data_IF_800891462621
#
_entry.id   IF_800891462621
#
_cell.length_a   1.000
_cell.length_b   1.000
_cell.length_c   1.000
_cell.angle_alpha   90.00
_cell.angle_beta   90.00
_cell.angle_gamma   90.00
#
_symmetry.space_group_name_H-M   'P 1'
#
loop_
_entity.id
_entity.type
_entity.pdbx_description
1 polymer ?
#
# COMPACT_ATOMS: atom_id res chain seq x y z
N UNK A 1 -0.84 42.32 14.89
CA UNK A 1 0.06 41.56 14.01
C UNK A 1 -0.36 40.26 14.69
N UNK A 2 -0.67 38.87 14.16
CA UNK A 2 -0.71 37.77 14.41
C UNK A 2 0.43 37.05 14.17
N UNK A 3 0.88 36.70 15.66
CA UNK A 3 2.41 36.25 15.01
C UNK A 3 2.40 34.90 15.28
N UNK A 4 2.36 34.28 13.69
CA UNK A 4 2.46 32.97 13.35
C UNK A 4 3.02 32.01 14.67
N UNK A 5 2.67 31.02 15.37
CA UNK A 5 3.88 30.08 16.11
C UNK A 5 5.08 29.83 14.84
N UNK A 6 5.63 29.17 15.69
CA UNK A 6 7.13 28.14 14.70
C UNK A 6 6.51 27.04 14.78
N UNK A 7 6.03 26.94 13.26
CA UNK A 7 5.75 25.49 12.92
C UNK A 7 6.83 24.81 12.97
N UNK A 8 6.83 23.22 13.76
CA UNK A 8 7.84 22.48 13.77
C UNK A 8 7.98 21.61 12.80
N UNK A 9 9.56 21.52 12.31
CA UNK A 9 10.20 20.47 11.35
C UNK A 9 9.32 19.09 11.02
N UNK A 10 8.87 18.37 10.26
CA UNK A 10 9.32 17.00 9.77
C UNK A 10 9.97 16.40 10.91
N UNK A 11 11.05 16.73 10.85
CA UNK A 11 12.41 16.35 11.65
C UNK A 11 11.85 16.36 13.39
N UNK A 12 11.68 17.22 13.58
CA UNK A 12 11.36 17.38 15.13
C UNK A 12 10.34 17.07 15.34
N UNK A 13 9.46 16.71 14.50
CA UNK A 13 8.27 16.18 15.01
C UNK A 13 8.37 14.38 14.81
N UNK A 14 9.25 13.62 14.19
CA UNK A 14 9.62 12.99 14.14
C UNK A 14 10.33 12.19 15.21
N UNK A 15 11.23 13.02 16.00
CA UNK A 15 12.40 13.02 17.07
C UNK A 15 11.41 13.00 18.70
N UNK A 16 10.43 13.81 18.56
CA UNK A 16 9.46 14.18 19.53
C UNK A 16 8.31 12.42 19.33
N UNK A 17 8.22 12.25 18.36
CA UNK A 17 6.73 10.94 18.43
C UNK A 17 7.78 10.11 18.49
N UNK A 18 9.37 9.68 18.34
CA UNK A 18 10.43 8.52 18.91
C UNK A 18 10.86 8.67 20.27
N UNK A 19 10.70 9.74 20.83
CA UNK A 19 10.81 9.80 22.66
C UNK A 19 9.16 9.61 22.92
N UNK A 20 8.56 10.03 22.39
CA UNK A 20 7.32 9.04 23.20
C UNK A 20 6.67 7.42 22.96
N UNK A 21 7.40 6.87 22.03
CA UNK A 21 7.25 5.21 21.67
C UNK A 21 7.36 4.53 22.51
N UNK A 22 8.09 4.00 23.75
CA UNK A 22 8.02 3.54 24.76
C UNK A 22 6.84 4.00 26.13
N UNK A 23 6.54 4.94 26.30
CA UNK A 23 5.38 4.84 27.06
C UNK A 23 4.14 4.86 26.10
N UNK A 24 3.79 4.35 24.81
CA UNK A 24 2.98 4.12 23.78
C UNK A 24 3.09 3.07 24.04
N UNK A 25 4.09 2.12 23.69
CA UNK A 25 3.74 0.61 24.36
C UNK A 25 3.80 0.25 25.19
N UNK A 26 3.84 0.53 26.31
CA UNK A 26 3.38 0.29 27.55
C UNK A 26 1.82 0.78 27.55
N UNK A 27 1.66 1.27 27.24
CA UNK A 27 0.03 1.74 27.22
C UNK A 27 -0.47 0.68 26.57
N UNK A 28 -0.35 0.29 25.15
CA UNK A 28 -0.71 -0.73 24.40
C UNK A 28 -0.25 -2.27 25.29
N UNK A 29 0.35 -2.37 25.55
CA UNK A 29 1.04 -3.89 26.49
C UNK A 29 -0.54 -4.24 27.63
N UNK A 30 -0.35 -2.90 28.44
CA UNK A 30 -1.06 -2.67 29.28
C UNK A 30 -2.65 -2.69 29.17
N UNK A 31 -2.73 -2.18 28.15
CA UNK A 31 -4.51 -2.05 27.61
C UNK A 31 -4.48 -3.68 27.46
N UNK A 32 -3.83 -4.37 26.13
CA UNK A 32 -4.02 -5.54 25.93
C UNK A 32 -4.27 -6.74 26.83
N UNK A 33 -3.51 -7.02 27.85
CA UNK A 33 -3.60 -7.68 28.71
C UNK A 33 -4.73 -7.31 29.73
N UNK A 34 -5.40 -6.19 29.71
CA UNK A 34 -6.47 -5.54 30.73
C UNK A 34 -7.49 -6.20 30.55
N UNK A 35 -7.40 -6.67 28.63
CA UNK A 35 -9.34 -6.77 27.88
C UNK A 35 -8.58 -8.06 27.94
N UNK A 36 -7.94 -9.00 28.17
CA UNK A 36 -7.43 -10.54 27.79
C UNK A 36 -7.21 -11.27 26.46
N UNK A 37 -6.53 -10.07 25.78
CA UNK A 37 -6.25 -10.06 24.22
C UNK A 37 -5.97 -11.06 24.06
N UNK A 38 -4.67 -11.83 24.17
CA UNK A 38 -4.51 -13.18 24.49
C UNK A 38 -5.20 -14.30 24.11
N UNK A 39 -6.34 -14.23 25.06
CA UNK A 39 -7.22 -15.16 25.42
C UNK A 39 -8.00 -15.26 24.05
N UNK A 40 -8.56 -14.00 23.91
CA UNK A 40 -9.86 -13.46 23.07
C UNK A 40 -8.97 -13.88 21.68
N UNK A 41 -7.36 -13.26 21.34
CA UNK A 41 -6.62 -13.93 20.01
C UNK A 41 -7.01 -15.29 19.73
N UNK A 42 -6.97 -16.52 20.79
CA UNK A 42 -6.79 -17.77 20.82
C UNK A 42 -8.38 -18.04 19.86
N UNK A 43 -9.16 -17.52 21.04
CA UNK A 43 -10.49 -18.12 20.79
C UNK A 43 -11.35 -17.66 19.45
N UNK A 44 -10.72 -16.23 19.01
CA UNK A 44 -11.74 -15.75 17.75
C UNK A 44 -11.20 -16.47 16.51
N UNK A 45 -10.25 -17.66 16.34
CA UNK A 45 -10.22 -18.31 15.36
C UNK A 45 -10.49 -19.52 15.88
N UNK A 46 -11.38 -20.02 16.75
CA UNK A 46 -12.31 -21.13 16.74
C UNK A 46 -13.23 -20.75 15.69
N UNK A 47 -13.77 -22.01 14.67
CA UNK A 47 -14.02 -21.57 13.52
C UNK A 47 -15.63 -20.23 13.61
N UNK A 48 -16.40 -20.65 14.56
CA UNK A 48 -17.77 -19.80 14.55
C UNK A 48 -17.17 -18.40 15.10
N UNK A 49 -16.47 -18.07 15.74
CA UNK A 49 -16.14 -16.69 16.58
C UNK A 49 -15.94 -15.67 15.46
N UNK A 50 -14.44 -16.56 14.44
CA UNK A 50 -13.85 -15.70 13.12
C UNK A 50 -15.09 -15.20 12.17
N UNK A 51 -16.02 -16.49 11.70
CA UNK A 51 -16.86 -16.51 10.81
C UNK A 51 -17.88 -15.11 11.02
N UNK A 52 -18.10 -15.14 12.53
CA UNK A 52 -19.62 -13.70 13.53
C UNK A 52 -18.95 -12.80 13.37
N UNK A 53 -17.60 -12.67 12.94
CA UNK A 53 -16.68 -11.54 13.25
C UNK A 53 -17.39 -10.22 12.35
N UNK A 54 -17.72 -8.92 12.33
CA UNK A 54 -18.47 -8.24 11.69
C UNK A 54 -17.09 -7.23 10.37
N UNK A 55 -17.54 -6.54 9.68
CA UNK A 55 -16.20 -5.87 9.29
C UNK A 55 -16.32 -4.58 9.96
N UNK A 56 -17.03 -3.93 10.59
CA UNK A 56 -17.71 -2.76 11.40
C UNK A 56 -16.51 -2.95 12.64
N UNK A 57 -16.77 -4.30 13.52
CA UNK A 57 -15.95 -4.63 14.41
C UNK A 57 -14.13 -4.61 14.38
N UNK A 58 -14.16 -5.74 13.07
CA UNK A 58 -12.57 -4.94 13.01
C UNK A 58 -12.26 -3.63 12.69
N UNK A 59 -12.91 -3.02 11.69
CA UNK A 59 -12.55 -1.26 11.52
C UNK A 59 -12.11 -1.10 12.82
N UNK A 60 -13.33 -1.36 13.79
CA UNK A 60 -13.04 -0.44 15.20
C UNK A 60 -11.85 -1.11 16.14
N UNK A 61 -11.90 -2.08 16.48
CA UNK A 61 -10.52 -2.33 16.53
C UNK A 61 -8.91 -1.92 15.92
N UNK A 62 -9.16 -1.89 14.34
CA UNK A 62 -7.91 -1.34 14.29
C UNK A 62 -7.86 -0.01 14.63
N UNK A 63 -8.65 1.26 14.63
CA UNK A 63 -9.26 2.12 15.03
C UNK A 63 -8.43 2.66 16.46
N UNK A 64 -9.21 1.40 17.37
CA UNK A 64 -8.88 1.37 19.19
C UNK A 64 -7.32 1.68 19.00
N UNK A 65 -6.80 0.31 18.20
CA UNK A 65 -5.17 -0.28 17.70
C UNK A 65 -4.42 0.75 18.03
N UNK A 66 -4.86 1.48 16.41
CA UNK A 66 -3.60 2.84 15.74
C UNK A 66 -3.75 4.23 16.40
N UNK A 67 -5.21 4.26 17.27
CA UNK A 67 -5.36 5.65 18.32
C UNK A 67 -4.53 5.50 19.63
N UNK A 68 -4.10 4.18 20.20
CA UNK A 68 -3.38 3.90 21.68
C UNK A 68 -2.06 4.13 20.69
N UNK A 69 -1.83 3.53 19.74
CA UNK A 69 0.29 3.56 18.98
C UNK A 69 0.01 4.82 19.17
N UNK A 70 -1.04 5.83 18.72
CA UNK A 70 -0.42 7.32 18.27
C UNK A 70 -0.72 8.45 19.77
N UNK A 71 -1.02 8.01 20.69
CA UNK A 71 -1.86 8.50 21.94
C UNK A 71 -2.89 9.29 21.51
N UNK A 72 -3.96 8.53 20.78
CA UNK A 72 -4.83 9.81 20.37
C UNK A 72 -5.93 10.02 21.58
N UNK A 73 -6.54 11.10 22.10
CA UNK A 73 -7.75 10.90 22.86
C UNK A 73 -9.14 10.33 21.78
N UNK A 74 -10.01 9.34 22.40
CA UNK A 74 -11.05 8.37 21.59
C UNK A 74 -11.58 9.48 20.48
N UNK A 75 -12.04 10.46 20.79
CA UNK A 75 -12.82 11.59 19.98
C UNK A 75 -11.88 12.05 18.91
N UNK A 76 -10.58 11.59 18.82
CA UNK A 76 -9.90 11.88 17.83
C UNK A 76 -9.52 10.27 16.80
N UNK A 77 -10.00 9.45 17.23
CA UNK A 77 -9.76 8.02 16.61
C UNK A 77 -10.28 7.92 15.15
N UNK A 78 -9.73 7.32 14.11
CA UNK A 78 -10.47 7.39 13.12
C UNK A 78 -9.82 7.24 11.57
N UNK A 79 -10.55 6.90 10.77
CA UNK A 79 -10.25 6.84 9.44
C UNK A 79 -9.34 8.32 8.87
N UNK A 80 -7.97 8.45 9.22
CA UNK A 80 -7.57 9.95 8.45
C UNK A 80 -6.38 9.85 7.61
N UNK A 81 -6.03 7.99 7.04
CA UNK A 81 -5.64 8.35 6.14
C UNK A 81 -5.82 9.29 5.16
N UNK A 82 -6.15 10.22 4.88
CA UNK A 82 -6.78 10.86 3.05
C UNK A 82 -5.37 11.29 2.90
N UNK A 83 -4.38 11.95 3.57
CA UNK A 83 -3.34 12.80 3.20
C UNK A 83 -1.98 11.76 2.95
N UNK A 84 -1.59 10.60 3.31
CA UNK A 84 -0.65 9.65 3.05
C UNK A 84 -0.06 9.76 2.02
N UNK A 85 1.24 10.69 1.99
CA UNK A 85 2.51 10.19 0.99
C UNK A 85 3.55 9.66 1.84
N UNK A 86 4.18 8.35 1.09
CA UNK A 86 5.34 7.74 1.23
C UNK A 86 6.72 8.42 0.74
N UNK A 87 6.91 9.45 1.42
CA UNK A 87 8.36 10.19 1.30
C UNK A 87 9.79 9.07 1.71
N UNK A 88 10.19 8.35 0.08
CA UNK A 88 11.87 7.83 0.11
C UNK A 88 12.57 8.80 0.07
N UNK A 89 14.03 8.28 0.26
CA UNK A 89 14.64 8.80 -0.52
C UNK A 89 15.05 9.03 -2.09
N UNK A 90 14.43 8.21 -2.18
CA UNK A 90 14.52 8.58 -4.07
C UNK A 90 13.44 8.71 -4.68
N UNK A 91 12.18 8.08 -4.49
CA UNK A 91 10.64 8.30 -5.14
C UNK A 91 9.53 8.11 -3.61
N UNK A 92 8.54 9.08 -4.40
CA UNK A 92 7.40 9.14 -3.68
C UNK A 92 6.43 8.68 -3.81
N UNK A 93 6.41 6.75 -2.95
CA UNK A 93 4.95 6.27 -3.35
C UNK A 93 4.13 6.65 -2.93
N UNK A 94 3.06 6.53 -4.08
CA UNK A 94 1.57 6.78 -4.01
C UNK A 94 0.35 5.31 -3.54
N UNK A 95 0.25 6.18 -2.28
CA UNK A 95 -1.16 5.02 -2.28
C UNK A 95 -1.99 5.07 -2.53
N UNK A 96 -2.83 4.06 -2.26
CA UNK A 96 -4.71 3.82 -2.54
C UNK A 96 -5.46 5.15 -2.37
N UNK A 97 -6.21 5.53 -3.12
CA UNK A 97 -6.90 6.45 -2.99
C UNK A 97 -8.01 6.69 -2.02
N UNK A 98 -8.33 7.48 -0.84
CA UNK A 98 -8.82 7.49 0.18
C UNK A 98 -10.35 6.82 0.21
N UNK A 99 -11.28 7.37 -0.75
CA UNK A 99 -12.11 6.53 -1.24
C UNK A 99 -12.39 5.45 -1.23
N UNK A 100 -11.07 4.48 -1.91
CA UNK A 100 -11.02 3.07 -2.01
C UNK A 100 -10.58 2.02 -0.87
N UNK A 101 -10.16 2.48 -0.31
CA UNK A 101 -9.22 2.13 1.23
C UNK A 101 -10.38 1.46 1.54
N UNK A 102 -11.39 1.81 2.32
CA UNK A 102 -12.06 1.04 3.16
C UNK A 102 -12.79 -0.24 2.62
N UNK A 103 -13.39 0.02 1.14
CA UNK A 103 -13.73 -1.11 0.13
C UNK A 103 -12.94 -2.44 -0.12
N UNK A 104 -11.25 -1.82 0.01
CA UNK A 104 -10.10 -3.02 -0.36
C UNK A 104 -10.21 -3.45 0.95
N UNK A 105 -9.96 -2.69 1.95
CA UNK A 105 -9.69 -3.20 3.81
C UNK A 105 -11.15 -4.02 3.84
N UNK A 106 -11.85 -3.85 3.68
CA UNK A 106 -13.51 -5.04 3.64
C UNK A 106 -12.91 -6.42 2.61
N UNK A 107 -12.78 -5.95 1.64
CA UNK A 107 -12.36 -6.96 0.83
C UNK A 107 -11.79 -8.69 1.59
N UNK A 108 -10.76 -7.65 1.88
CA UNK A 108 -9.49 -8.23 2.37
C UNK A 108 -9.97 -9.00 4.45
N UNK A 109 -10.57 -8.09 4.30
CA UNK A 109 -11.81 -8.86 6.04
C UNK A 109 -12.21 -10.53 5.68
N UNK A 110 -13.48 -10.20 4.40
CA UNK A 110 -14.16 -11.07 4.00
C UNK A 110 -13.31 -12.28 3.30
N UNK A 111 -12.43 -11.66 3.01
CA UNK A 111 -11.47 -12.95 2.37
C UNK A 111 -10.68 -14.02 2.94
N UNK A 112 -10.23 -12.89 4.18
CA UNK A 112 -9.50 -13.73 5.52
C UNK A 112 -10.76 -14.92 5.92
N UNK A 113 -11.81 -14.45 6.04
CA UNK A 113 -13.02 -15.96 6.56
C UNK A 113 -12.63 -17.24 6.24
N UNK A 114 -12.20 -17.69 4.83
CA UNK A 114 -11.91 -18.89 4.32
C UNK A 114 -10.39 -18.84 4.32
N UNK A 115 -9.77 -18.50 5.15
CA UNK A 115 -8.15 -18.81 5.05
C UNK A 115 -7.64 -19.29 5.92
N UNK A 116 -6.73 -20.11 6.29
CA UNK A 116 -5.88 -20.67 7.05
C UNK A 116 -5.38 -19.43 7.90
N UNK A 117 -5.16 -19.57 9.38
CA UNK A 117 -4.88 -18.50 10.26
C UNK A 117 -3.52 -17.81 9.77
N UNK A 118 -3.09 -18.77 9.61
CA UNK A 118 -1.35 -18.88 9.24
C UNK A 118 -1.43 -17.71 8.44
N UNK A 119 -1.93 -17.97 6.91
CA UNK A 119 -2.25 -16.92 5.80
C UNK A 119 -3.05 -15.98 6.29
N UNK A 120 -3.89 -15.78 7.19
CA UNK A 120 -4.55 -14.24 7.98
C UNK A 120 -3.63 -13.30 8.31
N UNK A 121 -2.53 -14.08 9.32
CA UNK A 121 -1.27 -13.20 10.12
C UNK A 121 -0.53 -12.52 9.22
N UNK A 122 0.12 -13.41 7.83
CA UNK A 122 0.31 -12.63 6.91
C UNK A 122 -0.04 -11.31 6.29
N UNK A 123 -1.37 -11.63 5.33
CA UNK A 123 -2.25 -10.98 4.96
C UNK A 123 -3.10 -9.81 5.34
N UNK A 124 -3.59 -9.81 6.28
CA UNK A 124 -4.56 -8.45 7.00
C UNK A 124 -3.44 -7.58 7.17
N UNK A 125 -1.95 -7.93 8.00
CA UNK A 125 -0.85 -6.90 8.28
C UNK A 125 -0.60 -6.38 7.01
N UNK A 126 -0.24 -7.54 6.13
CA UNK A 126 0.46 -6.73 4.71
C UNK A 126 -0.63 -5.50 4.17
N UNK A 127 -2.18 -5.75 3.72
CA UNK A 127 -3.00 -5.07 3.39
C UNK A 127 -3.31 -3.83 4.43
N UNK A 128 -3.23 -3.97 5.69
CA UNK A 128 -3.05 -2.45 6.43
C UNK A 128 -1.80 -1.43 6.40
N UNK A 129 -0.61 -1.96 5.76
CA UNK A 129 0.28 -1.32 5.18
C UNK A 129 -0.21 -0.87 3.88
N UNK A 130 -0.30 -1.49 3.06
CA UNK A 130 -0.68 -1.36 1.66
C UNK A 130 -1.85 -0.12 1.15
N UNK A 131 -2.76 0.00 2.38
CA UNK A 131 -4.02 0.86 2.17
C UNK A 131 -3.38 2.19 2.60
N UNK A 132 -2.37 2.30 3.45
CA UNK A 132 -2.31 3.62 4.58
C UNK A 132 -3.53 3.58 5.19
N UNK A 133 -4.66 3.04 6.05
CA UNK A 133 -5.65 3.17 6.26
C UNK A 133 -5.77 4.42 7.32
N UNK A 134 -4.62 4.97 7.93
CA UNK A 134 -3.98 5.53 8.85
C UNK A 134 -3.43 7.08 8.48
N UNK A 135 -3.27 8.06 8.97
CA UNK A 135 -2.31 8.95 8.78
C UNK A 135 -1.36 8.87 9.15
N UNK A 136 -0.54 8.30 10.02
CA UNK A 136 0.60 7.76 10.50
C UNK A 136 0.62 6.11 11.28
N UNK A 137 1.61 5.54 11.71
CA UNK A 137 1.17 4.17 12.90
C UNK A 137 1.21 3.11 11.91
N UNK A 138 0.80 3.00 10.44
CA UNK A 138 0.13 1.50 9.95
C UNK A 138 1.38 0.68 9.68
N UNK A 139 2.30 1.06 10.00
CA UNK A 139 3.52 -0.35 10.74
C UNK A 139 3.22 -0.56 11.85
N UNK A 140 3.41 0.20 12.81
CA UNK A 140 2.97 -0.21 14.23
C UNK A 140 1.74 -1.19 14.30
N UNK A 141 0.21 -0.49 13.46
CA UNK A 141 -0.93 -1.09 13.82
C UNK A 141 -0.68 -2.92 13.32
N UNK A 142 0.13 -2.72 11.93
CA UNK A 142 0.27 -4.10 11.28
C UNK A 142 0.91 -5.11 12.12
N UNK A 143 1.73 -4.62 12.68
CA UNK A 143 2.82 -5.83 13.92
C UNK A 143 1.79 -6.12 14.56
N UNK A 144 1.08 -5.04 15.01
CA UNK A 144 0.39 -5.62 16.73
C UNK A 144 -0.92 -6.70 15.65
N UNK A 145 -1.18 -6.11 14.76
CA UNK A 145 -2.34 -7.50 13.91
C UNK A 145 -1.86 -8.60 13.80
N UNK A 146 -0.29 -9.02 13.30
CA UNK A 146 0.70 -9.96 13.65
C UNK A 146 0.34 -10.93 14.52
N UNK A 147 1.17 -10.13 15.62
CA UNK A 147 1.40 -10.46 17.01
C UNK A 147 -0.04 -11.00 17.32
N UNK A 148 -1.46 -10.76 17.29
CA UNK A 148 -2.59 -11.15 17.57
C UNK A 148 -2.85 -12.38 16.77
N UNK A 149 -2.72 -12.52 15.34
CA UNK A 149 -3.26 -13.23 14.47
C UNK A 149 -2.89 -14.81 14.29
N UNK A 150 -1.09 -14.43 14.42
CA UNK A 150 -0.08 -15.56 14.67
C UNK A 150 -0.41 -16.62 15.94
N UNK A 151 0.01 -17.75 15.61
CA UNK A 151 -0.36 -18.39 17.05
C UNK A 151 1.35 -18.29 17.81
N UNK A 152 1.01 -18.07 19.13
CA UNK A 152 1.67 -17.98 20.12
C UNK A 152 2.04 -18.89 20.96
N UNK A 153 2.96 -19.58 21.72
CA UNK A 153 3.82 -20.77 22.30
C UNK A 153 2.68 -20.46 23.83
N UNK A 154 2.64 -18.65 24.37
CA UNK A 154 2.23 -18.71 26.08
C UNK A 154 1.86 -17.26 25.42
N UNK A 155 0.85 -17.08 26.95
CA UNK A 155 0.60 -15.57 26.92
C UNK A 155 1.85 -14.52 27.00
N UNK A 156 3.25 -15.04 28.02
CA UNK A 156 4.19 -14.17 28.02
C UNK A 156 4.97 -14.24 26.43
N UNK A 157 4.93 -15.32 25.64
CA UNK A 157 5.69 -15.13 24.43
C UNK A 157 4.76 -14.16 23.39
N UNK A 158 3.46 -14.29 23.94
CA UNK A 158 2.46 -13.09 23.06
C UNK A 158 2.73 -11.78 23.71
N UNK A 159 2.70 -11.47 24.77
CA UNK A 159 3.41 -9.99 25.59
C UNK A 159 4.67 -9.42 24.93
N UNK A 160 5.92 -10.65 25.23
CA UNK A 160 7.09 -9.59 24.80
C UNK A 160 7.47 -9.64 23.65
N UNK A 161 6.33 -10.48 22.73
CA UNK A 161 6.91 -9.88 21.40
C UNK A 161 5.61 -9.00 20.70
N UNK A 162 4.39 -8.57 21.53
CA UNK A 162 3.80 -7.49 21.41
C UNK A 162 4.95 -5.85 21.63
N UNK A 163 5.29 -6.22 23.10
CA UNK A 163 6.14 -5.31 23.57
C UNK A 163 7.63 -4.79 22.55
N UNK A 164 8.61 -5.65 21.80
CA UNK A 164 9.31 -5.58 20.92
C UNK A 164 9.59 -5.27 19.38
N UNK A 165 7.89 -5.58 19.16
CA UNK A 165 6.95 -5.40 17.57
C UNK A 165 6.22 -3.53 18.12
N UNK A 166 6.00 -3.05 18.91
CA UNK A 166 5.78 -1.65 18.51
C UNK A 166 6.49 -1.32 19.08
N UNK A 167 8.23 -1.32 19.70
CA UNK A 167 9.10 -0.50 20.13
C UNK A 167 9.72 -0.08 18.98
N UNK A 168 10.61 1.19 19.05
CA UNK A 168 11.48 1.60 17.84
C UNK A 168 11.63 1.15 16.58
N UNK A 169 12.15 -0.34 17.74
CA UNK A 169 13.22 -1.33 16.57
C UNK A 169 12.08 -2.37 16.24
N UNK A 170 10.85 -2.21 16.64
CA UNK A 170 9.81 -2.99 16.17
C UNK A 170 9.99 -3.29 14.85
N UNK A 171 10.64 -2.47 13.59
CA UNK A 171 10.96 -3.09 12.00
C UNK A 171 11.62 -4.56 11.86
N UNK A 172 12.58 -4.15 13.13
CA UNK A 172 13.97 -5.59 12.79
C UNK A 172 13.47 -6.68 13.49
N UNK A 173 11.96 -6.70 14.18
CA UNK A 173 11.38 -7.73 14.41
C UNK A 173 10.74 -8.78 13.25
N UNK A 174 10.01 -7.81 12.85
CA UNK A 174 8.68 -8.28 11.50
C UNK A 174 8.78 -7.19 11.16
N UNK A 175 8.81 -7.03 9.16
CA UNK A 175 8.44 -5.69 8.26
C UNK A 175 7.34 -6.79 7.59
N UNK A 176 6.10 -6.45 7.48
CA UNK A 176 5.13 -7.29 6.83
C UNK A 176 5.01 -6.08 5.88
N UNK A 177 5.74 -6.17 4.46
CA UNK A 177 6.45 -4.67 3.58
C UNK A 177 5.60 -5.09 2.35
N UNK A 178 4.41 -4.32 2.03
CA UNK A 178 4.11 -4.88 0.25
C UNK A 178 5.61 -4.73 -0.97
N UNK A 179 6.38 -3.89 -0.38
CA UNK A 179 7.26 -3.68 -1.49
C UNK A 179 7.99 -5.49 -1.49
N UNK A 180 7.81 -6.36 -0.90
CA UNK A 180 8.79 -7.21 -1.20
C UNK A 180 8.14 -7.94 -1.70
N UNK A 181 6.65 -7.70 -2.58
CA UNK A 181 5.77 -8.19 -3.93
C UNK A 181 5.55 -7.14 -4.49
N UNK A 182 5.48 -5.98 -4.39
CA UNK A 182 4.98 -5.33 -5.69
C UNK A 182 5.03 -5.12 -6.78
N UNK A 183 6.52 -5.36 -7.37
CA UNK A 183 6.66 -5.27 -8.99
C UNK A 183 6.06 -6.96 -9.41
N UNK A 184 6.19 -7.61 -8.62
CA UNK A 184 5.40 -8.97 -9.34
C UNK A 184 3.93 -8.74 -9.45
N UNK A 185 3.03 -8.32 -8.40
CA UNK A 185 2.11 -8.04 -8.47
C UNK A 185 1.93 -6.95 -9.79
N UNK A 186 2.34 -5.99 -9.72
CA UNK A 186 2.16 -4.81 -11.04
C UNK A 186 2.20 -5.82 -12.27
N UNK A 187 3.15 -6.55 -12.51
CA UNK A 187 3.41 -7.77 -13.88
C UNK A 187 2.10 -8.49 -13.93
N UNK A 188 1.79 -8.93 -13.28
CA UNK A 188 0.72 -9.89 -12.94
C UNK A 188 -0.80 -8.96 -13.92
N UNK A 189 -0.37 -7.53 -13.15
CA UNK A 189 -1.86 -6.68 -13.31
C UNK A 189 -1.38 -6.30 -14.97
N UNK A 190 -0.14 -6.21 -15.16
CA UNK A 190 -0.09 -5.37 -16.49
C UNK A 190 0.26 -6.57 -17.74
N UNK A 191 0.49 -8.00 -17.35
CA UNK A 191 -0.11 -9.17 -17.90
C UNK A 191 -1.32 -9.27 -18.33
N UNK A 192 -2.25 -9.09 -17.39
CA UNK A 192 -3.99 -8.87 -17.29
C UNK A 192 -4.38 -7.80 -19.06
N UNK A 193 -3.89 -7.15 -18.55
CA UNK A 193 -3.78 -5.71 -19.77
C UNK A 193 -2.95 -5.98 -20.89
N UNK A 194 -2.34 -7.26 -21.22
CA UNK A 194 -1.44 -7.30 -22.55
C UNK A 194 -0.38 -6.84 -22.71
N UNK A 195 0.16 -6.67 -21.52
CA UNK A 195 1.73 -5.90 -21.57
C UNK A 195 2.53 -6.90 -21.77
N UNK A 196 3.62 -6.96 -22.22
CA UNK A 196 4.57 -8.17 -23.07
C UNK A 196 5.69 -8.06 -22.30
N UNK A 197 6.24 -9.19 -21.52
CA UNK A 197 8.17 -9.56 -21.58
C UNK A 197 8.76 -9.56 -22.55
N UNK A 198 9.74 -8.38 -22.87
CA UNK A 198 10.56 -8.66 -23.81
C UNK A 198 12.08 -8.22 -23.14
N UNK A 199 13.12 -8.06 -24.43
CA UNK A 199 14.91 -7.98 -23.82
C UNK A 199 14.96 -6.46 -23.44
N UNK A 200 13.76 -5.44 -23.28
CA UNK A 200 14.08 -4.44 -22.86
C UNK A 200 12.98 -4.08 -21.62
N UNK A 201 12.57 -5.41 -21.30
CA UNK A 201 11.53 -5.44 -20.13
C UNK A 201 10.34 -5.72 -20.30
N UNK A 202 8.96 -4.96 -19.64
CA UNK A 202 8.06 -5.16 -19.38
C UNK A 202 7.28 -4.15 -20.68
N UNK A 203 6.98 -4.31 -21.60
CA UNK A 203 6.51 -3.27 -22.65
C UNK A 203 5.18 -3.38 -22.98
N UNK A 204 4.38 -1.99 -22.96
CA UNK A 204 2.67 -2.24 -23.40
C UNK A 204 2.37 -2.81 -24.45
N UNK A 205 1.06 -2.80 -24.91
CA UNK A 205 0.40 -3.36 -26.34
C UNK A 205 1.00 -2.25 -27.19
N UNK A 206 1.23 -2.75 -28.32
CA UNK A 206 1.75 -1.76 -29.46
C UNK A 206 2.91 -1.17 -29.28
N UNK A 207 3.81 -1.54 -28.29
CA UNK A 207 5.30 -0.41 -27.78
C UNK A 207 5.56 0.04 -29.50
N UNK A 208 5.84 -0.40 -30.18
CA UNK A 208 6.32 0.05 -31.52
C UNK A 208 6.03 1.48 -31.78
N UNK A 209 4.05 1.83 -31.57
CA UNK A 209 3.67 2.85 -32.21
C UNK A 209 3.60 3.43 -30.71
N UNK A 210 3.38 3.60 -29.59
CA UNK A 210 3.12 4.32 -28.67
C UNK A 210 4.27 4.52 -27.26
N UNK A 211 5.06 3.32 -27.56
CA UNK A 211 5.88 3.06 -25.79
C UNK A 211 5.48 3.12 -24.80
N UNK A 212 6.17 4.29 -23.41
CA UNK A 212 5.55 4.14 -22.48
C UNK A 212 5.56 5.50 -22.08
N UNK A 213 5.59 5.85 -21.42
CA UNK A 213 5.29 7.92 -20.88
C UNK A 213 6.42 8.31 -20.85
N UNK A 214 6.80 8.98 -21.68
CA UNK A 214 8.23 9.72 -21.26
C UNK A 214 9.01 11.00 -21.68
N UNK A 215 9.37 11.84 -20.96
CA UNK A 215 10.05 13.36 -21.65
C UNK A 215 9.74 14.33 -20.21
N UNK A 216 9.93 15.24 -19.97
CA UNK A 216 10.01 16.48 -19.07
C UNK A 216 8.37 16.99 -18.98
N UNK A 217 7.91 17.19 -17.97
CA UNK A 217 6.68 17.91 -17.76
C UNK A 217 7.17 19.53 -17.73
N UNK A 218 7.22 20.17 -18.41
CA UNK A 218 8.01 21.69 -18.74
C UNK A 218 6.30 22.50 -19.01
N UNK A 219 6.32 23.96 -18.87
CA UNK A 219 5.64 25.00 -18.96
C UNK A 219 3.95 24.75 -18.38
N UNK A 220 3.47 23.89 -17.89
CA UNK A 220 2.44 23.44 -17.51
C UNK A 220 1.51 24.05 -16.56
N UNK A 221 2.30 24.89 -15.42
CA UNK A 221 1.94 25.58 -14.30
C UNK A 221 0.86 26.40 -14.81
N UNK A 222 1.28 27.28 -15.72
CA UNK A 222 0.41 28.05 -16.34
C UNK A 222 -1.04 27.50 -17.00
N UNK A 223 -1.18 25.90 -17.55
CA UNK A 223 -2.20 25.84 -18.49
C UNK A 223 -3.64 25.82 -17.43
N UNK A 224 -4.91 25.61 -17.96
CA UNK A 224 -5.81 25.73 -17.35
C UNK A 224 -6.28 24.29 -16.59
N UNK A 225 -5.62 23.46 -17.00
CA UNK A 225 -5.54 22.03 -16.65
C UNK A 225 -3.99 21.64 -15.64
N UNK A 226 -3.51 22.62 -14.80
CA UNK A 226 -2.48 22.70 -14.50
C UNK A 226 -2.41 21.63 -13.17
N UNK A 227 -3.51 21.57 -12.73
CA UNK A 227 -3.64 20.63 -11.06
C UNK A 227 -3.65 19.11 -11.87
N UNK A 228 -4.10 18.77 -12.67
CA UNK A 228 -4.35 17.62 -13.27
C UNK A 228 -2.91 17.25 -13.80
N UNK A 229 -2.28 17.70 -14.57
CA UNK A 229 -1.06 17.63 -14.73
C UNK A 229 0.14 17.63 -14.16
N UNK A 230 -0.15 18.43 -13.21
CA UNK A 230 1.21 17.76 -11.91
C UNK A 230 0.92 16.69 -11.22
N UNK A 231 -0.60 15.81 -11.09
CA UNK A 231 -1.11 14.82 -10.66
C UNK A 231 -0.29 13.60 -11.68
N UNK A 232 -0.30 13.96 -12.89
CA UNK A 232 -0.06 12.51 -13.81
C UNK A 232 1.28 12.80 -13.83
N UNK A 233 2.21 13.93 -13.84
CA UNK A 233 3.40 14.18 -13.55
C UNK A 233 4.20 12.98 -12.20
N UNK A 234 3.30 13.38 -11.14
CA UNK A 234 4.00 12.31 -10.08
C UNK A 234 3.56 11.24 -10.09
N UNK A 235 2.66 10.74 -10.54
CA UNK A 235 2.04 9.27 -10.95
C UNK A 235 3.14 9.02 -11.80
N UNK A 236 3.92 9.93 -13.19
CA UNK A 236 4.61 9.32 -13.59
C UNK A 236 6.18 8.99 -13.66
N UNK A 237 6.24 9.59 -11.86
CA UNK A 237 7.51 9.60 -11.56
C UNK A 237 7.38 8.14 -10.17
N UNK A 238 6.42 7.69 -10.31
CA UNK A 238 6.20 6.73 -9.16
C UNK A 238 5.70 5.59 -10.11
N UNK A 239 4.79 5.27 -10.66
CA UNK A 239 4.31 4.24 -11.22
C UNK A 239 3.52 4.55 -13.26
N UNK A 240 4.91 4.32 -13.63
CA UNK A 240 5.13 4.94 -15.37
C UNK A 240 4.37 4.03 -15.64
N UNK A 241 4.34 2.64 -15.31
CA UNK A 241 3.56 1.65 -16.12
C UNK A 241 2.38 1.31 -16.31
N UNK A 242 1.54 1.82 -14.93
CA UNK A 242 0.45 2.02 -14.69
C UNK A 242 -0.45 3.19 -15.54
N UNK A 243 0.34 4.38 -15.37
CA UNK A 243 -0.31 5.08 -15.86
C UNK A 243 -0.27 5.72 -17.30
N UNK A 244 1.16 4.53 -18.08
CA UNK A 244 0.84 4.63 -19.49
C UNK A 244 -0.42 3.53 -19.67
N UNK A 245 -0.95 2.35 -19.10
CA UNK A 245 -1.59 1.23 -18.89
C UNK A 245 -2.98 2.69 -19.27
N UNK A 246 -3.15 3.68 -18.37
CA UNK A 246 -4.39 4.56 -18.07
C UNK A 246 -4.86 5.39 -19.05
N UNK A 247 -3.23 5.67 -19.71
CA UNK A 247 -3.31 6.60 -20.85
C UNK A 247 -4.04 5.97 -21.88
N UNK A 248 -3.25 4.75 -22.72
CA UNK A 248 -3.69 3.77 -23.81
C UNK A 248 -5.22 2.88 -23.61
N UNK A 249 -5.56 3.27 -22.71
CA UNK A 249 -7.24 3.05 -22.70
C UNK A 249 -8.35 4.49 -22.19
N UNK A 250 -7.24 4.94 -22.11
CA UNK A 250 -8.65 6.72 -22.33
C UNK A 250 -8.66 7.05 -23.85
N UNK A 251 -7.76 7.08 -24.49
CA UNK A 251 -7.10 7.25 -26.03
C UNK A 251 -8.03 6.43 -26.82
N UNK A 252 -8.53 6.80 -27.96
CA UNK A 252 -8.75 6.30 -29.20
C UNK A 252 -7.32 5.96 -29.91
N UNK A 253 -7.55 5.21 -30.98
CA UNK A 253 -6.02 5.04 -31.63
C UNK A 253 -5.89 6.11 -32.52
N UNK A 254 -6.58 7.01 -33.08
CA UNK A 254 -6.45 8.38 -34.04
C UNK A 254 -6.18 9.51 -32.78
N UNK A 255 -6.51 9.49 -31.65
CA UNK A 255 -6.29 10.45 -31.06
C UNK A 255 -4.71 10.04 -29.83
N UNK A 256 -4.66 8.90 -29.41
CA UNK A 256 -2.96 8.22 -28.78
C UNK A 256 -2.11 9.49 -30.59
N UNK A 257 -2.08 8.70 -31.14
CA UNK A 257 -1.26 9.48 -32.84
C UNK A 257 -0.62 11.36 -32.46
N UNK A 258 -1.85 11.91 -31.50
CA UNK A 258 -1.57 13.64 -31.34
C UNK A 258 -0.92 13.97 -29.85
N UNK A 259 -0.80 12.62 -29.29
CA UNK A 259 0.20 12.83 -27.37
C UNK A 259 1.35 11.84 -27.73
N UNK A 260 1.55 11.24 -28.69
CA UNK A 260 3.01 10.43 -29.32
C UNK A 260 4.26 11.00 -29.86
N UNK A 261 5.17 11.04 -29.48
CA UNK A 261 6.37 11.82 -30.40
C UNK A 261 6.62 10.75 -30.72
N UNK A 262 7.09 10.75 -32.43
CA UNK A 262 8.24 9.43 -32.88
C UNK A 262 9.36 9.87 -33.51
N UNK A 263 10.25 11.30 -32.80
CA UNK A 263 11.11 11.52 -33.07
C UNK A 263 12.22 10.96 -32.15
N UNK A 264 12.01 9.98 -31.18
CA UNK A 264 12.94 9.22 -30.32
C UNK A 264 13.35 8.21 -31.19
N UNK A 265 13.94 7.12 -30.86
CA UNK A 265 14.21 5.63 -31.29
C UNK A 265 13.67 5.04 -31.45
N UNK A 266 12.12 4.72 -29.99
CA UNK A 266 11.03 4.19 -30.01
C UNK A 266 10.17 5.29 -29.29
N UNK A 267 8.80 5.39 -30.14
CA UNK A 267 7.75 6.14 -29.74
C UNK A 267 7.47 6.44 -28.42
N UNK A 268 7.01 7.75 -27.93
CA UNK A 268 7.24 7.73 -26.59
C UNK A 268 5.78 8.47 -26.43
N UNK A 269 4.89 8.08 -25.27
CA UNK A 269 3.60 9.31 -25.02
C UNK A 269 4.29 10.32 -24.37
N UNK A 270 4.02 12.02 -25.09
CA UNK A 270 4.97 12.77 -24.77
C UNK A 270 3.65 13.51 -23.77
N UNK A 271 4.81 13.96 -22.41
CA UNK A 271 4.12 15.06 -21.53
C UNK A 271 3.33 16.60 -22.23
N UNK A 272 4.63 17.30 -23.05
CA UNK A 272 4.15 18.18 -23.76
C UNK A 272 2.85 18.09 -24.64
N UNK A 273 2.82 16.85 -25.19
CA UNK A 273 1.78 16.67 -26.14
C UNK A 273 0.17 16.31 -25.29
N UNK A 274 0.24 15.69 -24.34
CA UNK A 274 -0.62 15.77 -23.35
C UNK A 274 -1.06 16.72 -23.20
N UNK A 275 -0.31 17.63 -22.38
CA UNK A 275 -0.57 18.84 -22.01
C UNK A 275 -1.31 19.65 -23.47
N UNK A 276 -0.86 19.70 -24.88
CA UNK A 276 -1.53 20.28 -25.70
C UNK A 276 -2.96 19.85 -26.03
N UNK A 277 -2.66 18.81 -26.08
CA UNK A 277 -3.74 17.93 -26.88
C UNK A 277 -5.23 17.04 -26.07
N UNK A 278 -4.85 17.30 -24.89
CA UNK A 278 -5.93 16.71 -23.78
C UNK A 278 -6.62 18.05 -23.62
N UNK A 279 -8.19 17.06 -23.83
CA UNK A 279 -9.25 17.89 -22.79
C UNK A 279 -8.89 17.60 -21.12
N UNK A 280 -9.64 18.40 -20.33
CA UNK A 280 -9.78 18.37 -19.03
C UNK A 280 -10.51 17.10 -18.62
N UNK A 281 -11.39 16.71 -19.02
CA UNK A 281 -12.02 15.48 -19.17
C UNK A 281 -11.51 13.93 -18.96
N UNK A 282 -10.59 13.90 -20.45
CA UNK A 282 -9.50 13.33 -20.86
C UNK A 282 -8.41 12.51 -19.43
N UNK A 283 -7.80 14.20 -19.21
CA UNK A 283 -6.77 13.75 -18.26
C UNK A 283 -7.18 13.63 -17.21
N UNK A 284 -8.30 13.73 -16.37
CA UNK A 284 -8.82 13.38 -15.35
C UNK A 284 -9.60 12.44 -15.00
N UNK A 285 -9.64 11.25 -16.74
CA UNK A 285 -10.42 9.99 -16.87
C UNK A 285 -8.43 8.74 -16.47
N UNK A 286 -7.58 9.68 -16.87
CA UNK A 286 -6.42 9.34 -16.49
C UNK A 286 -6.00 9.12 -15.37
N UNK A 287 -6.21 10.19 -14.63
CA UNK A 287 -6.21 9.99 -13.52
C UNK A 287 -6.90 8.71 -12.53
N UNK A 288 -8.70 9.04 -13.06
CA UNK A 288 -9.16 8.31 -12.61
C UNK A 288 -9.21 6.77 -12.67
N UNK A 289 -8.39 6.39 -13.64
CA UNK A 289 -8.18 4.70 -14.05
C UNK A 289 -6.92 4.70 -13.45
N UNK A 290 -5.96 5.58 -13.19
CA UNK A 290 -4.72 4.85 -12.39
C UNK A 290 -5.15 4.54 -11.65
N UNK A 291 -6.12 5.26 -10.46
CA UNK A 291 -6.44 4.64 -8.81
C UNK A 291 -7.29 3.97 -8.93
N UNK A 292 -7.99 3.42 -10.10
CA UNK A 292 -8.49 2.08 -10.46
C UNK A 292 -7.74 0.75 -10.22
N UNK A 293 -6.20 0.62 -11.07
CA UNK A 293 -5.55 0.09 -11.34
C UNK A 293 -4.63 -0.12 -10.12
N UNK A 294 -4.29 0.85 -9.08
CA UNK A 294 -3.41 1.07 -7.72
C UNK A 294 -4.96 0.08 -6.63
N UNK A 295 -6.55 0.49 -6.81
CA UNK A 295 -7.07 -0.24 -6.27
C UNK A 295 -7.17 -1.83 -6.47
N UNK A 296 -6.84 -2.16 -7.73
CA UNK A 296 -7.04 -3.35 -8.56
C UNK A 296 -5.95 -4.22 -7.89
N UNK A 297 -4.31 -3.66 -8.15
CA UNK A 297 -2.87 -4.03 -7.63
C UNK A 297 -2.97 -4.18 -6.20
N UNK A 298 -3.69 -3.56 -5.51
CA UNK A 298 -3.81 -3.82 -4.08
C UNK A 298 -4.99 -5.23 -3.37
N UNK A 299 -6.14 -5.32 -4.61
CA UNK A 299 -6.87 -6.38 -4.26
C UNK A 299 -6.07 -7.54 -4.68
N UNK A 300 -4.96 -7.92 -5.76
CA UNK A 300 -3.95 -9.14 -5.95
C UNK A 300 -3.39 -9.54 -4.61
N UNK A 301 -2.92 -8.12 -3.92
CA UNK A 301 -2.14 -8.73 -3.09
C UNK A 301 -3.22 -9.98 -1.53
N UNK A 302 -4.53 -9.56 -1.54
CA UNK A 302 -4.97 -10.87 -1.25
C UNK A 302 -5.65 -11.91 -1.87
N UNK A 303 -5.59 -11.51 -2.96
CA UNK A 303 -5.51 -13.05 -3.90
C UNK A 303 -4.49 -13.46 -4.30
N UNK A 304 -3.58 -13.15 -3.87
CA UNK A 304 -1.98 -14.04 -3.43
C UNK A 304 -2.10 -15.23 -2.78
N UNK A 305 -2.81 -14.78 -1.40
CA UNK A 305 -3.58 -15.32 -0.75
C UNK A 305 -4.23 -17.01 -0.79
N UNK A 306 -5.72 -15.85 -1.32
CA UNK A 306 -6.86 -16.35 -1.43
C UNK A 306 -6.40 -18.37 -2.89
N UNK A 307 -6.19 -17.49 -4.13
CA UNK A 307 -5.99 -18.26 -4.90
C UNK A 307 -3.98 -18.30 -5.25
N UNK A 308 -3.69 -19.01 -4.23
CA UNK A 308 -2.08 -18.59 -4.78
C UNK A 308 -1.61 -19.36 -5.82
N UNK A 309 -1.70 -20.31 -6.56
CA UNK A 309 -1.89 -20.67 -7.70
C UNK A 309 -1.49 -20.48 -8.79
N UNK A 310 -2.72 -19.29 -8.85
CA UNK A 310 -2.82 -18.54 -10.33
C UNK A 310 -1.68 -17.43 -10.12
N UNK A 311 -0.96 -17.16 -9.02
CA UNK A 311 0.08 -15.95 -9.02
C UNK A 311 1.48 -16.68 -8.76
N UNK A 312 2.05 -16.97 -9.85
CA UNK A 312 3.44 -17.59 -9.56
C UNK A 312 4.61 -16.26 -9.90
N UNK A 313 5.59 -16.61 -9.40
CA UNK A 313 6.72 -15.42 -9.47
C UNK A 313 6.85 -15.68 -10.92
N UNK A 314 7.16 -15.10 -11.75
CA UNK A 314 7.41 -14.63 -13.46
C UNK A 314 8.86 -14.99 -13.13
N UNK A 315 9.97 -15.46 -12.36
CA UNK A 315 11.40 -15.84 -12.47
C UNK A 315 11.56 -16.79 -12.03
N UNK A 316 10.62 -17.32 -10.66
CA UNK A 316 11.20 -18.72 -10.11
C UNK A 316 9.48 -19.49 -10.39
N UNK A 317 8.84 -20.05 -11.59
CA UNK A 317 7.32 -20.51 -11.67
C UNK A 317 7.26 -21.49 -10.91
N UNK A 318 8.39 -22.69 -9.94
CA UNK A 318 7.62 -23.44 -9.42
C UNK A 318 7.45 -22.85 -7.73
N UNK A 319 7.74 -20.97 -7.30
CA UNK A 319 7.28 -20.58 -6.10
C UNK A 319 5.83 -19.39 -6.48
N UNK A 320 4.76 -19.71 -5.52
CA UNK A 320 3.72 -18.70 -5.23
C UNK A 320 4.20 -17.18 -5.26
N UNK A 321 3.54 -16.58 -5.43
CA UNK A 321 4.00 -14.93 -5.03
C UNK A 321 3.45 -14.95 -2.85
N UNK A 322 2.47 -15.69 -2.83
CA UNK A 322 2.79 -16.24 -1.54
C UNK A 322 3.52 -16.52 -0.78
N UNK A 323 4.21 -17.86 -1.06
CA UNK A 323 5.43 -18.37 -0.32
C UNK A 323 6.62 -17.13 -0.66
N UNK A 324 6.81 -16.61 -1.60
CA UNK A 324 7.99 -15.32 -1.69
C UNK A 324 7.82 -14.39 -1.09
N UNK A 325 6.50 -14.28 -0.66
CA UNK A 325 6.29 -12.82 0.42
C UNK A 325 6.70 -13.15 2.20
N UNK A 326 6.10 -14.54 1.90
CA UNK A 326 6.31 -14.85 3.66
C UNK A 326 7.77 -15.30 3.54
N UNK A 327 8.14 -15.77 2.65
CA UNK A 327 9.48 -15.75 2.79
C UNK A 327 10.79 -14.79 3.30
N UNK A 328 10.54 -13.69 2.37
CA UNK A 328 11.06 -12.27 2.71
C UNK A 328 10.98 -11.45 3.84
N UNK A 329 9.05 -11.63 5.06
CA UNK A 329 9.07 -11.74 5.91
C UNK A 329 10.13 -11.94 6.65
N UNK A 330 9.85 -13.64 6.63
CA UNK A 330 10.81 -14.33 7.90
C UNK A 330 12.42 -14.03 7.75
N UNK A 331 12.99 -13.66 6.47
CA UNK A 331 14.19 -13.66 6.18
C UNK A 331 14.52 -12.29 6.79
N UNK A 332 14.02 -10.94 6.29
CA UNK A 332 13.95 -9.54 7.42
C UNK A 332 14.02 -9.88 8.57
N UNK A 333 13.32 -10.35 9.53
CA UNK A 333 12.95 -10.64 10.86
C UNK A 333 14.29 -11.13 11.11
N UNK A 334 14.91 -12.49 10.73
CA UNK A 334 16.43 -12.80 10.55
C UNK A 334 17.15 -12.24 10.90
N UNK A 335 17.14 -11.00 10.44
CA UNK A 335 18.72 -10.12 9.68
C UNK A 335 18.93 -9.65 11.33
N UNK A 336 18.34 -8.80 12.27
CA UNK A 336 18.35 -8.63 13.49
C UNK A 336 18.10 -9.10 14.62
N UNK A 337 18.33 -10.68 14.61
CA UNK A 337 18.10 -11.55 15.89
C UNK A 337 19.95 -11.64 16.12
N UNK A 338 20.58 -10.57 16.75
CA UNK A 338 21.89 -11.18 16.76
C UNK A 338 21.99 -10.74 18.54
#
# INVERSE_FOLDING_TARGET
>A
MIESEPQLSQQELKKIDAEKRPEQAEKLVAFTDKIDLYEFSNKIFEKSNFEDLSFDDFKNFLIRINGLLRDLPKTERGFDGENVKLDGMLESQLVLAHKDKEDVLQYAFESSKSLPREDISYMLPLIINAVHYFGDGNGRTSRVLRTILEKNSSKDDFMKKLEQRVSSDGRDYIDVNPSFVNWEIEQHFLKSKGWTETDYGFTPPNFEKYGTIGGIFEGYRNHPNAKQLSEIERIADSDASLLTTAILETYSEKDLNRVVNSSYRHPVISPELLCKNSSQSQLQNIVNKYFEYKKECTRLLVDIFKNPDDFKNPFAPTITLKEMFIDKVNEEAGKYVK
#
